data_IF_953143775136
#
_entry.id   IF_953143775136
#
_cell.length_a   1.000
_cell.length_b   1.000
_cell.length_c   1.000
_cell.angle_alpha   90.00
_cell.angle_beta   90.00
_cell.angle_gamma   90.00
#
_symmetry.space_group_name_H-M   'P 1'
#
loop_
_entity.id
_entity.type
_entity.pdbx_description
1 polymer ?
2 polymer ?
3 non-polymer ?
4 non-polymer ?
5 non-polymer ?
6 water ?
#
# COMPACT_ATOMS: atom_id res chain seq x y z
C UNK A 8 -3.22 -23.25 3.86
N UNK A 9 -3.53 -22.17 4.56
CA UNK A 9 -4.80 -21.47 4.44
C UNK A 9 -4.53 -20.00 4.15
N UNK A 10 -5.33 -19.42 3.25
CA UNK A 10 -5.28 -17.99 2.95
C UNK A 10 -6.46 -17.30 3.62
N UNK A 11 -6.19 -16.20 4.33
CA UNK A 11 -7.25 -15.43 4.95
C UNK A 11 -7.72 -14.30 4.05
N UNK A 12 -8.97 -13.87 4.24
CA UNK A 12 -9.51 -12.74 3.47
C UNK A 12 -10.38 -11.92 4.40
N UNK A 13 -10.20 -10.60 4.39
CA UNK A 13 -11.08 -9.71 5.14
C UNK A 13 -11.70 -8.70 4.19
N UNK A 14 -12.99 -8.46 4.39
CA UNK A 14 -13.79 -7.53 3.61
C UNK A 14 -15.01 -7.19 4.43
N UNK A 15 -15.38 -5.91 4.48
CA UNK A 15 -16.59 -5.52 5.17
C UNK A 15 -17.28 -4.43 4.36
N UNK A 16 -18.52 -4.70 3.95
CA UNK A 16 -19.27 -3.75 3.14
C UNK A 16 -19.42 -2.39 3.81
N UNK A 17 -19.30 -2.32 5.13
CA UNK A 17 -19.43 -1.04 5.82
C UNK A 17 -18.37 -0.04 5.41
N UNK A 18 -17.22 -0.50 4.90
CA UNK A 18 -16.22 0.44 4.42
C UNK A 18 -16.67 1.18 3.15
N UNK A 19 -17.81 0.81 2.57
CA UNK A 19 -18.33 1.57 1.44
C UNK A 19 -18.98 2.88 1.85
N UNK A 20 -19.22 3.10 3.15
CA UNK A 20 -20.03 4.24 3.56
C UNK A 20 -19.28 5.56 3.42
N UNK A 21 -17.94 5.52 3.48
CA UNK A 21 -17.11 6.69 3.21
C UNK A 21 -17.32 7.14 1.77
N UNK A 22 -17.74 8.39 1.59
CA UNK A 22 -18.10 8.82 0.24
C UNK A 22 -17.89 10.32 0.09
N UNK A 23 -17.87 10.77 -1.17
CA UNK A 23 -17.68 12.17 -1.54
C UNK A 23 -19.05 12.78 -1.86
N UNK A 24 -19.57 13.57 -0.93
CA UNK A 24 -20.94 14.05 -1.08
C UNK A 24 -21.06 15.17 -2.11
N UNK A 25 -19.95 15.73 -2.56
CA UNK A 25 -19.97 16.80 -3.54
C UNK A 25 -19.62 16.36 -4.95
N UNK A 26 -19.04 15.16 -5.10
CA UNK A 26 -18.51 14.72 -6.39
C UNK A 26 -18.63 13.20 -6.40
N UNK A 27 -19.76 12.70 -6.89
CA UNK A 27 -20.02 11.27 -6.85
C UNK A 27 -19.13 10.48 -7.79
N UNK A 28 -18.42 11.15 -8.70
CA UNK A 28 -17.50 10.49 -9.62
C UNK A 28 -16.04 10.64 -9.20
N UNK A 29 -15.78 11.09 -7.98
CA UNK A 29 -14.43 11.03 -7.44
C UNK A 29 -13.91 9.60 -7.56
N UNK A 30 -12.66 9.40 -8.00
CA UNK A 30 -12.21 8.02 -8.33
C UNK A 30 -12.09 7.09 -7.13
N UNK A 31 -11.97 7.59 -5.91
CA UNK A 31 -11.88 6.71 -4.73
C UNK A 31 -13.30 6.33 -4.31
N UNK A 32 -13.91 5.45 -5.11
CA UNK A 32 -15.32 5.07 -5.13
C UNK A 32 -15.62 3.99 -4.10
N UNK A 33 -16.76 4.10 -3.41
CA UNK A 33 -17.20 2.98 -2.56
C UNK A 33 -17.16 1.64 -3.26
N UNK A 34 -17.54 1.57 -4.54
CA UNK A 34 -17.64 0.27 -5.19
C UNK A 34 -16.28 -0.30 -5.59
N UNK A 35 -15.18 0.40 -5.31
CA UNK A 35 -13.86 -0.22 -5.49
C UNK A 35 -13.78 -1.54 -4.74
N UNK A 36 -14.21 -1.56 -3.47
CA UNK A 36 -14.01 -2.77 -2.69
C UNK A 36 -15.10 -3.81 -2.98
N UNK A 37 -16.33 -3.37 -3.28
CA UNK A 37 -17.36 -4.35 -3.59
C UNK A 37 -17.11 -4.99 -4.95
N UNK A 38 -16.54 -4.25 -5.89
CA UNK A 38 -16.20 -4.86 -7.17
C UNK A 38 -15.09 -5.89 -7.01
N UNK A 39 -14.06 -5.58 -6.20
CA UNK A 39 -13.01 -6.56 -5.98
C UNK A 39 -13.58 -7.81 -5.30
N UNK A 40 -14.39 -7.60 -4.26
CA UNK A 40 -15.00 -8.72 -3.55
C UNK A 40 -15.85 -9.57 -4.49
N UNK A 41 -16.70 -8.93 -5.30
CA UNK A 41 -17.51 -9.68 -6.26
C UNK A 41 -16.67 -10.52 -7.19
N UNK A 42 -15.56 -9.96 -7.70
CA UNK A 42 -14.74 -10.73 -8.62
C UNK A 42 -14.10 -11.93 -7.92
N UNK A 43 -13.75 -11.80 -6.63
CA UNK A 43 -13.27 -12.95 -5.88
C UNK A 43 -14.34 -14.03 -5.79
N UNK A 44 -15.60 -13.62 -5.66
CA UNK A 44 -16.68 -14.59 -5.61
C UNK A 44 -16.85 -15.27 -6.97
N UNK A 45 -16.90 -14.46 -8.03
CA UNK A 45 -17.08 -14.99 -9.39
C UNK A 45 -15.99 -15.98 -9.78
N UNK A 46 -14.74 -15.69 -9.41
CA UNK A 46 -13.62 -16.56 -9.73
C UNK A 46 -13.48 -17.72 -8.75
N UNK A 47 -14.40 -17.84 -7.80
CA UNK A 47 -14.45 -18.93 -6.83
C UNK A 47 -13.20 -18.94 -5.96
N UNK A 48 -12.66 -17.76 -5.70
CA UNK A 48 -11.56 -17.58 -4.75
C UNK A 48 -12.06 -17.35 -3.33
N UNK A 49 -13.22 -16.70 -3.18
CA UNK A 49 -13.74 -16.39 -1.85
C UNK A 49 -13.99 -17.66 -1.05
N UNK A 50 -14.58 -18.69 -1.69
CA UNK A 50 -14.91 -19.90 -0.96
C UNK A 50 -13.68 -20.72 -0.58
N UNK A 51 -12.52 -20.44 -1.19
CA UNK A 51 -11.27 -21.08 -0.85
C UNK A 51 -10.54 -20.41 0.31
N UNK A 52 -10.96 -19.22 0.73
CA UNK A 52 -10.29 -18.47 1.78
C UNK A 52 -10.97 -18.64 3.13
N UNK A 53 -10.20 -18.47 4.19
CA UNK A 53 -10.76 -18.35 5.54
C UNK A 53 -11.16 -16.90 5.75
N UNK A 54 -12.43 -16.66 6.07
CA UNK A 54 -12.90 -15.29 6.24
C UNK A 54 -12.50 -14.76 7.61
N UNK A 55 -11.68 -13.72 7.62
CA UNK A 55 -11.24 -13.04 8.83
C UNK A 55 -12.20 -11.89 9.12
N UNK A 56 -12.71 -11.75 10.34
CA UNK A 56 -13.66 -10.66 10.62
C UNK A 56 -12.98 -9.31 10.65
N UNK A 57 -13.67 -8.31 10.13
CA UNK A 57 -13.24 -6.93 10.30
C UNK A 57 -13.49 -6.49 11.74
N UNK A 58 -12.75 -5.46 12.15
CA UNK A 58 -12.99 -4.82 13.43
C UNK A 58 -12.51 -3.38 13.34
N UNK A 59 -12.95 -2.58 14.31
CA UNK A 59 -12.45 -1.22 14.43
C UNK A 59 -11.07 -1.22 15.07
N UNK A 60 -10.15 -0.46 14.50
CA UNK A 60 -8.97 -0.07 15.25
C UNK A 60 -9.39 0.75 16.46
N UNK A 61 -8.64 0.62 17.56
CA UNK A 61 -8.79 1.49 18.70
C UNK A 61 -7.92 2.73 18.55
N UNK A 62 -8.30 3.80 19.27
CA UNK A 62 -7.50 5.01 19.25
C UNK A 62 -6.10 4.77 19.79
N UNK A 63 -5.95 3.87 20.78
CA UNK A 63 -4.63 3.51 21.26
C UNK A 63 -3.79 2.89 20.13
N UNK A 64 -4.43 2.07 19.28
CA UNK A 64 -3.71 1.47 18.16
C UNK A 64 -3.33 2.52 17.13
N UNK A 65 -4.21 3.48 16.84
CA UNK A 65 -3.86 4.55 15.92
C UNK A 65 -2.66 5.34 16.40
N UNK A 66 -2.49 5.46 17.73
CA UNK A 66 -1.36 6.20 18.29
C UNK A 66 -0.04 5.48 18.12
N UNK A 67 -0.04 4.25 17.60
CA UNK A 67 1.22 3.61 17.23
C UNK A 67 1.97 4.43 16.19
N UNK A 68 1.24 5.13 15.32
CA UNK A 68 1.85 5.91 14.26
C UNK A 68 1.39 7.36 14.20
N UNK A 69 0.22 7.71 14.76
CA UNK A 69 -0.35 9.03 14.54
C UNK A 69 -0.42 9.82 15.85
N UNK A 70 -0.36 11.15 15.70
CA UNK A 70 -0.46 12.05 16.85
C UNK A 70 -1.86 12.07 17.41
N UNK A 71 -1.97 12.36 18.71
CA UNK A 71 -3.31 12.43 19.29
C UNK A 71 -4.12 13.55 18.68
N UNK A 72 -3.46 14.64 18.25
CA UNK A 72 -4.18 15.74 17.62
C UNK A 72 -4.80 15.29 16.31
N UNK A 73 -4.03 14.57 15.49
CA UNK A 73 -4.57 14.10 14.21
C UNK A 73 -5.73 13.14 14.44
N UNK A 74 -5.57 12.20 15.37
CA UNK A 74 -6.65 11.26 15.65
C UNK A 74 -7.91 12.02 16.08
N UNK A 75 -7.75 12.99 16.99
CA UNK A 75 -8.93 13.68 17.51
C UNK A 75 -9.60 14.54 16.43
N UNK A 76 -8.82 15.09 15.50
CA UNK A 76 -9.42 15.90 14.43
C UNK A 76 -10.25 15.01 13.50
N UNK A 77 -9.67 13.90 13.03
CA UNK A 77 -10.44 13.02 12.16
C UNK A 77 -11.66 12.48 12.89
N UNK A 78 -11.49 12.13 14.17
CA UNK A 78 -12.62 11.63 14.96
C UNK A 78 -13.74 12.65 15.05
N UNK A 79 -13.38 13.93 15.22
CA UNK A 79 -14.39 14.98 15.34
C UNK A 79 -15.22 15.15 14.08
N UNK A 80 -14.70 14.70 12.92
CA UNK A 80 -15.46 14.85 11.69
C UNK A 80 -16.72 14.00 11.68
N UNK A 81 -16.81 12.99 12.56
CA UNK A 81 -18.00 12.16 12.65
C UNK A 81 -19.26 12.97 12.92
N UNK A 82 -19.11 14.14 13.55
CA UNK A 82 -20.24 14.93 14.02
C UNK A 82 -20.37 16.26 13.28
N UNK A 83 -19.65 16.44 12.19
CA UNK A 83 -19.64 17.73 11.50
C UNK A 83 -20.76 17.81 10.48
N UNK A 84 -21.27 19.02 10.30
CA UNK A 84 -22.20 19.29 9.23
C UNK A 84 -21.44 19.39 7.90
N UNK A 85 -22.14 19.27 6.77
CA UNK A 85 -21.44 19.24 5.47
C UNK A 85 -20.50 20.42 5.22
N UNK A 86 -20.91 21.65 5.59
CA UNK A 86 -20.01 22.78 5.36
C UNK A 86 -18.70 22.61 6.12
N UNK A 87 -18.76 22.07 7.34
CA UNK A 87 -17.53 21.90 8.11
C UNK A 87 -16.73 20.70 7.62
N UNK A 88 -17.39 19.66 7.10
CA UNK A 88 -16.65 18.56 6.46
C UNK A 88 -15.90 19.05 5.24
N UNK A 89 -16.52 19.91 4.43
CA UNK A 89 -15.83 20.47 3.28
C UNK A 89 -14.63 21.29 3.72
N UNK A 90 -14.82 22.15 4.72
CA UNK A 90 -13.73 23.00 5.20
C UNK A 90 -12.57 22.17 5.74
N UNK A 91 -12.88 21.15 6.54
CA UNK A 91 -11.82 20.34 7.12
C UNK A 91 -11.08 19.57 6.04
N UNK A 92 -11.81 18.91 5.14
CA UNK A 92 -11.16 18.16 4.08
C UNK A 92 -10.25 19.03 3.23
N UNK A 93 -10.68 20.26 2.97
CA UNK A 93 -9.88 21.19 2.16
C UNK A 93 -8.60 21.64 2.85
N UNK A 94 -8.48 21.44 4.17
CA UNK A 94 -7.22 21.75 4.84
C UNK A 94 -6.11 20.79 4.46
N UNK A 95 -6.45 19.63 3.92
CA UNK A 95 -5.46 18.62 3.55
C UNK A 95 -5.22 18.62 2.05
N UNK A 96 -4.17 17.90 1.64
CA UNK A 96 -3.87 17.65 0.24
C UNK A 96 -4.68 16.45 -0.23
N UNK A 97 -5.69 16.71 -1.07
CA UNK A 97 -6.48 15.68 -1.76
C UNK A 97 -7.27 14.78 -0.80
N UNK A 98 -8.16 15.36 -0.01
CA UNK A 98 -8.98 14.62 0.95
C UNK A 98 -10.42 15.06 0.83
N UNK A 99 -11.35 14.09 0.79
CA UNK A 99 -12.75 14.37 1.04
C UNK A 99 -13.19 13.58 2.27
N UNK A 100 -14.14 14.15 3.03
CA UNK A 100 -14.59 13.56 4.29
C UNK A 100 -16.11 13.55 4.34
N UNK A 101 -16.67 12.44 4.82
CA UNK A 101 -18.09 12.34 5.17
C UNK A 101 -18.19 11.93 6.63
N UNK A 102 -19.41 11.89 7.16
CA UNK A 102 -19.53 11.55 8.59
C UNK A 102 -19.10 10.12 8.88
N UNK A 103 -19.04 9.27 7.86
CA UNK A 103 -18.68 7.87 8.00
C UNK A 103 -17.19 7.62 7.80
N UNK A 104 -16.42 8.65 7.43
CA UNK A 104 -15.03 8.45 7.01
C UNK A 104 -14.19 7.88 8.14
N UNK A 105 -14.31 8.47 9.34
CA UNK A 105 -13.50 8.01 10.47
C UNK A 105 -13.74 6.53 10.76
N UNK A 106 -15.02 6.14 10.83
CA UNK A 106 -15.36 4.74 11.08
C UNK A 106 -14.77 3.83 10.01
N UNK A 107 -14.87 4.24 8.74
CA UNK A 107 -14.34 3.38 7.68
C UNK A 107 -12.83 3.26 7.77
N UNK A 108 -12.14 4.36 8.10
CA UNK A 108 -10.70 4.28 8.27
C UNK A 108 -10.34 3.38 9.44
N UNK A 109 -11.14 3.41 10.52
CA UNK A 109 -10.90 2.49 11.63
C UNK A 109 -11.08 1.04 11.20
N UNK A 110 -12.14 0.77 10.42
CA UNK A 110 -12.39 -0.60 9.95
C UNK A 110 -11.26 -1.08 9.05
N UNK A 111 -10.76 -0.22 8.17
CA UNK A 111 -9.68 -0.61 7.29
C UNK A 111 -8.46 -1.05 8.10
N UNK A 112 -8.11 -0.27 9.12
CA UNK A 112 -6.93 -0.59 9.94
C UNK A 112 -7.17 -1.82 10.80
N UNK A 113 -8.30 -1.86 11.51
CA UNK A 113 -8.59 -3.01 12.36
C UNK A 113 -8.69 -4.31 11.59
N UNK A 114 -9.21 -4.26 10.35
CA UNK A 114 -9.25 -5.44 9.51
C UNK A 114 -7.86 -5.96 9.22
N UNK A 115 -6.91 -5.05 8.97
CA UNK A 115 -5.54 -5.47 8.70
C UNK A 115 -4.88 -5.99 9.97
N UNK A 116 -5.19 -5.40 11.13
CA UNK A 116 -4.65 -5.95 12.39
C UNK A 116 -5.11 -7.38 12.59
N UNK A 117 -6.41 -7.64 12.38
CA UNK A 117 -6.90 -9.00 12.55
C UNK A 117 -6.24 -9.94 11.55
N UNK A 118 -5.93 -9.46 10.34
CA UNK A 118 -5.26 -10.30 9.37
C UNK A 118 -3.82 -10.61 9.78
N UNK A 119 -3.08 -9.59 10.23
CA UNK A 119 -1.74 -9.82 10.73
C UNK A 119 -1.76 -10.76 11.92
N UNK A 120 -2.73 -10.58 12.81
CA UNK A 120 -2.87 -11.48 13.95
C UNK A 120 -3.11 -12.92 13.49
N UNK A 121 -4.00 -13.11 12.51
CA UNK A 121 -4.29 -14.44 12.02
C UNK A 121 -3.03 -15.10 11.45
N UNK A 122 -2.18 -14.32 10.77
CA UNK A 122 -0.95 -14.88 10.26
C UNK A 122 0.00 -15.23 11.40
N UNK A 123 0.18 -14.29 12.35
CA UNK A 123 1.23 -14.46 13.36
C UNK A 123 0.85 -15.44 14.46
N UNK A 124 -0.44 -15.73 14.63
CA UNK A 124 -0.88 -16.81 15.51
C UNK A 124 -0.95 -18.16 14.80
N UNK A 125 -0.67 -18.20 13.50
CA UNK A 125 -0.67 -19.45 12.78
C UNK A 125 -2.03 -19.94 12.31
N UNK A 126 -3.05 -19.07 12.33
CA UNK A 126 -4.37 -19.50 11.84
C UNK A 126 -4.38 -19.59 10.32
N UNK A 127 -3.66 -18.70 9.64
CA UNK A 127 -3.53 -18.72 8.18
C UNK A 127 -2.06 -18.48 7.84
N UNK A 128 -1.68 -18.88 6.61
CA UNK A 128 -0.30 -18.65 6.17
C UNK A 128 -0.12 -17.24 5.63
N UNK A 129 -1.15 -16.70 4.99
CA UNK A 129 -1.07 -15.42 4.31
C UNK A 129 -2.49 -14.87 4.22
N UNK A 130 -2.64 -13.64 3.73
CA UNK A 130 -3.98 -13.07 3.72
C UNK A 130 -4.08 -11.89 2.78
N UNK A 131 -5.32 -11.55 2.41
CA UNK A 131 -5.61 -10.38 1.58
C UNK A 131 -6.66 -9.54 2.29
N UNK A 132 -6.51 -8.21 2.23
CA UNK A 132 -7.41 -7.29 2.91
C UNK A 132 -8.01 -6.33 1.88
N UNK A 133 -9.32 -6.42 1.68
CA UNK A 133 -10.01 -5.61 0.68
C UNK A 133 -10.62 -4.43 1.44
N UNK A 134 -9.87 -3.33 1.53
CA UNK A 134 -10.21 -2.25 2.46
C UNK A 134 -10.13 -0.90 1.76
N UNK A 135 -10.91 0.05 2.27
CA UNK A 135 -10.83 1.46 1.92
C UNK A 135 -11.35 2.27 3.10
N UNK A 136 -10.97 3.55 3.22
CA UNK A 136 -10.03 4.32 2.39
C UNK A 136 -8.61 3.80 2.49
N UNK A 137 -7.77 4.16 1.54
CA UNK A 137 -6.36 3.73 1.58
C UNK A 137 -5.56 4.41 2.68
N UNK A 138 -4.29 4.06 2.79
CA UNK A 138 -3.50 4.49 3.93
C UNK A 138 -2.13 5.09 3.66
N UNK A 139 -1.47 4.76 2.54
CA UNK A 139 -0.02 4.95 2.52
C UNK A 139 0.42 6.41 2.41
N UNK A 140 -0.47 7.36 2.06
CA UNK A 140 -0.08 8.77 2.09
C UNK A 140 -0.32 9.44 3.43
N UNK A 141 -1.01 8.78 4.35
CA UNK A 141 -1.29 9.40 5.64
C UNK A 141 -0.01 9.52 6.46
N UNK A 142 0.19 10.69 7.05
CA UNK A 142 1.37 11.02 7.84
C UNK A 142 1.05 10.89 9.32
N UNK A 143 2.09 10.98 10.15
CA UNK A 143 1.88 11.01 11.59
C UNK A 143 0.81 12.03 11.97
N UNK A 144 0.90 13.25 11.42
CA UNK A 144 0.12 14.39 11.88
C UNK A 144 -0.99 14.83 10.92
N UNK A 145 -1.10 14.27 9.72
CA UNK A 145 -2.06 14.80 8.75
C UNK A 145 -2.58 13.69 7.85
N UNK A 146 -3.78 13.90 7.33
CA UNK A 146 -4.34 13.11 6.24
C UNK A 146 -3.83 13.63 4.91
N UNK A 147 -3.84 12.75 3.89
CA UNK A 147 -3.24 13.12 2.61
C UNK A 147 -3.65 12.11 1.55
N UNK A 148 -3.90 12.60 0.34
CA UNK A 148 -4.01 11.70 -0.80
C UNK A 148 -5.01 10.57 -0.64
N UNK A 149 -6.24 10.90 -0.25
CA UNK A 149 -7.36 9.99 -0.03
C UNK A 149 -7.19 9.13 1.24
N UNK A 150 -6.13 9.35 2.04
CA UNK A 150 -5.78 8.51 3.17
C UNK A 150 -5.90 9.27 4.48
N UNK A 151 -6.48 8.62 5.50
CA UNK A 151 -6.65 9.20 6.83
C UNK A 151 -5.64 8.69 7.85
N UNK A 152 -5.51 7.37 7.96
CA UNK A 152 -4.54 6.72 8.85
C UNK A 152 -3.73 5.74 8.02
N UNK A 153 -2.48 5.54 8.40
CA UNK A 153 -1.57 4.76 7.56
C UNK A 153 -1.72 3.30 7.95
N UNK A 154 -2.71 2.65 7.32
CA UNK A 154 -3.05 1.26 7.62
C UNK A 154 -1.84 0.34 7.59
N UNK A 155 -1.02 0.42 6.54
CA UNK A 155 0.09 -0.51 6.44
C UNK A 155 1.13 -0.24 7.53
N UNK A 156 1.43 1.04 7.78
CA UNK A 156 2.38 1.38 8.83
C UNK A 156 1.87 0.94 10.19
N UNK A 157 0.57 1.17 10.45
CA UNK A 157 0.00 0.74 11.71
C UNK A 157 0.05 -0.77 11.86
N UNK A 158 -0.17 -1.51 10.77
CA UNK A 158 -0.15 -2.97 10.83
C UNK A 158 1.24 -3.49 11.17
N UNK A 159 2.29 -2.84 10.63
CA UNK A 159 3.64 -3.25 10.97
C UNK A 159 3.88 -3.08 12.46
N UNK A 160 3.48 -1.93 13.02
CA UNK A 160 3.66 -1.68 14.45
C UNK A 160 2.79 -2.63 15.26
N UNK A 161 1.58 -2.92 14.77
CA UNK A 161 0.73 -3.86 15.49
C UNK A 161 1.36 -5.24 15.52
N UNK A 162 1.93 -5.68 14.38
CA UNK A 162 2.61 -6.97 14.33
C UNK A 162 3.75 -7.01 15.33
N UNK A 163 4.52 -5.92 15.41
CA UNK A 163 5.61 -5.87 16.38
C UNK A 163 5.07 -5.94 17.80
N UNK A 164 3.90 -5.34 18.04
CA UNK A 164 3.32 -5.30 19.39
C UNK A 164 2.82 -6.66 19.88
N UNK A 165 2.69 -7.67 19.03
CA UNK A 165 2.27 -8.99 19.51
C UNK A 165 3.36 -10.03 19.36
N UNK A 166 4.57 -9.63 18.94
CA UNK A 166 5.65 -10.61 18.77
C UNK A 166 6.96 -10.13 19.39
N UNK A 167 7.59 -9.15 18.76
CA UNK A 167 8.86 -8.61 19.22
C UNK A 167 8.90 -7.16 18.77
N UNK A 168 9.27 -6.26 19.69
CA UNK A 168 9.22 -4.84 19.38
C UNK A 168 10.00 -4.53 18.10
N UNK A 169 11.10 -5.24 17.88
CA UNK A 169 11.95 -5.01 16.72
C UNK A 169 11.77 -6.05 15.63
N UNK A 170 10.63 -6.77 15.61
CA UNK A 170 10.34 -7.72 14.55
C UNK A 170 10.59 -7.07 13.19
N UNK A 171 11.34 -7.76 12.32
CA UNK A 171 11.63 -7.22 10.99
C UNK A 171 10.42 -7.37 10.09
N UNK A 172 9.88 -6.23 9.64
CA UNK A 172 8.74 -6.18 8.73
C UNK A 172 9.19 -5.52 7.43
N UNK A 173 8.87 -6.15 6.31
CA UNK A 173 9.07 -5.56 4.98
C UNK A 173 7.74 -5.03 4.48
N UNK A 174 7.71 -3.76 4.09
CA UNK A 174 6.56 -3.19 3.40
C UNK A 174 6.97 -2.94 1.96
N UNK A 175 6.31 -3.61 1.02
CA UNK A 175 6.51 -3.37 -0.40
C UNK A 175 5.31 -2.57 -0.90
N UNK A 176 5.56 -1.37 -1.42
CA UNK A 176 4.48 -0.46 -1.80
C UNK A 176 4.51 -0.36 -3.32
N UNK A 177 3.64 -1.12 -3.99
CA UNK A 177 3.64 -1.11 -5.45
C UNK A 177 2.48 -0.30 -6.02
N UNK A 178 1.73 0.40 -5.18
CA UNK A 178 0.89 1.50 -5.65
C UNK A 178 1.72 2.44 -6.52
N UNK A 179 1.11 2.98 -7.58
CA UNK A 179 1.87 3.82 -8.52
C UNK A 179 2.34 5.12 -7.87
N UNK A 180 1.76 5.52 -6.74
CA UNK A 180 2.20 6.72 -6.02
C UNK A 180 3.14 6.34 -4.88
N UNK A 181 4.12 7.22 -4.63
CA UNK A 181 4.99 7.06 -3.47
C UNK A 181 4.22 7.13 -2.16
N UNK A 182 4.46 6.17 -1.26
CA UNK A 182 3.87 6.25 0.06
C UNK A 182 4.66 7.16 0.98
N UNK A 183 4.48 8.47 0.80
CA UNK A 183 5.22 9.46 1.58
C UNK A 183 5.03 9.22 3.08
N UNK A 184 3.82 8.88 3.51
CA UNK A 184 3.57 8.70 4.92
C UNK A 184 4.32 7.51 5.49
N UNK A 185 4.31 6.38 4.77
CA UNK A 185 5.03 5.20 5.22
C UNK A 185 6.53 5.47 5.28
N UNK A 186 7.08 6.08 4.24
CA UNK A 186 8.50 6.42 4.26
C UNK A 186 8.84 7.25 5.49
N UNK A 187 8.05 8.28 5.78
CA UNK A 187 8.39 9.19 6.87
C UNK A 187 8.26 8.50 8.22
N UNK A 188 7.21 7.70 8.41
CA UNK A 188 6.99 7.04 9.70
C UNK A 188 8.18 6.15 10.04
N UNK A 189 8.75 5.49 9.04
CA UNK A 189 9.82 4.53 9.30
C UNK A 189 11.19 5.03 8.89
N UNK A 190 11.34 6.32 8.59
CA UNK A 190 12.58 6.75 7.94
C UNK A 190 13.82 6.56 8.80
N UNK A 191 13.65 6.61 10.12
CA UNK A 191 14.77 6.42 11.06
C UNK A 191 14.78 5.05 11.69
N UNK A 192 14.06 4.08 11.10
CA UNK A 192 13.81 2.79 11.71
C UNK A 192 14.46 1.68 10.91
N UNK A 193 15.29 0.84 11.56
CA UNK A 193 15.88 -0.30 10.89
C UNK A 193 15.08 -1.58 11.06
N UNK A 194 13.94 -1.52 11.74
CA UNK A 194 13.13 -2.72 11.90
C UNK A 194 12.06 -2.83 10.82
N UNK A 195 11.78 -1.76 10.10
CA UNK A 195 10.79 -1.80 9.03
C UNK A 195 11.47 -1.32 7.75
N UNK A 196 11.63 -2.24 6.80
CA UNK A 196 12.22 -1.94 5.50
C UNK A 196 11.09 -1.49 4.59
N UNK A 197 11.17 -0.26 4.08
CA UNK A 197 10.17 0.27 3.17
C UNK A 197 10.75 0.24 1.76
N UNK A 198 10.08 -0.45 0.84
CA UNK A 198 10.47 -0.46 -0.57
C UNK A 198 9.28 0.02 -1.38
N UNK A 199 9.45 1.14 -2.09
CA UNK A 199 8.38 1.70 -2.91
C UNK A 199 8.81 1.74 -4.36
N UNK A 200 7.97 1.25 -5.25
CA UNK A 200 8.08 1.53 -6.67
C UNK A 200 6.99 2.54 -7.01
N UNK A 201 7.33 3.57 -7.77
CA UNK A 201 6.32 4.59 -8.01
C UNK A 201 6.70 5.42 -9.22
N UNK A 202 5.68 5.90 -9.92
CA UNK A 202 5.89 6.95 -10.91
C UNK A 202 6.33 8.22 -10.21
N UNK A 203 7.28 8.95 -10.81
CA UNK A 203 7.91 10.07 -10.13
C UNK A 203 7.95 11.30 -11.03
N UNK A 204 8.44 11.13 -12.26
CA UNK A 204 8.50 12.22 -13.24
C UNK A 204 9.19 13.44 -12.67
N UNK A 205 10.29 13.22 -11.95
CA UNK A 205 11.10 14.29 -11.36
C UNK A 205 10.26 15.24 -10.52
N UNK A 206 9.24 14.72 -9.85
CA UNK A 206 8.41 15.50 -8.96
C UNK A 206 7.12 16.01 -9.55
N UNK A 207 6.86 15.76 -10.84
CA UNK A 207 5.61 16.20 -11.43
C UNK A 207 4.42 15.34 -11.03
N UNK A 208 4.68 14.11 -10.58
CA UNK A 208 3.63 13.16 -10.26
C UNK A 208 3.37 13.18 -8.76
N UNK A 209 2.09 13.11 -8.39
CA UNK A 209 1.71 13.11 -6.98
C UNK A 209 2.48 12.02 -6.23
N UNK A 210 2.98 12.28 -5.01
CA UNK A 210 2.76 13.46 -4.16
C UNK A 210 3.71 14.66 -4.36
N UNK A 211 4.38 14.73 -5.51
CA UNK A 211 5.05 15.95 -5.98
C UNK A 211 6.22 16.37 -5.10
N UNK A 212 6.93 15.42 -4.51
CA UNK A 212 8.01 15.74 -3.60
C UNK A 212 9.28 14.98 -3.97
N UNK A 213 10.43 15.63 -3.84
CA UNK A 213 11.70 14.93 -4.03
C UNK A 213 11.96 13.88 -2.95
N UNK A 214 11.13 13.82 -1.91
CA UNK A 214 11.24 12.73 -0.94
C UNK A 214 11.14 11.36 -1.60
N UNK A 215 10.53 11.28 -2.78
CA UNK A 215 10.33 10.03 -3.48
C UNK A 215 11.51 9.61 -4.34
N UNK A 216 12.59 10.40 -4.40
CA UNK A 216 13.67 10.05 -5.30
C UNK A 216 14.55 8.93 -4.73
N UNK A 217 15.37 8.35 -5.61
CA UNK A 217 16.14 7.15 -5.26
C UNK A 217 17.22 7.43 -4.23
N UNK A 218 17.61 8.70 -4.06
CA UNK A 218 18.69 9.00 -3.14
C UNK A 218 18.21 9.16 -1.71
N UNK A 219 16.91 8.99 -1.45
CA UNK A 219 16.39 9.05 -0.08
C UNK A 219 16.42 7.62 0.45
N UNK A 220 17.46 7.32 1.24
CA UNK A 220 17.78 5.95 1.61
C UNK A 220 17.56 5.66 3.07
N UNK A 221 17.06 6.63 3.84
CA UNK A 221 16.84 6.46 5.26
C UNK A 221 17.84 7.25 6.09
N UNK A 222 17.53 7.39 7.37
CA UNK A 222 18.24 8.29 8.26
C UNK A 222 18.63 7.58 9.56
N UNK A 223 19.79 7.97 10.12
CA UNK A 223 20.18 7.40 11.39
C UNK A 223 20.35 5.90 11.31
N UNK A 224 19.83 5.19 12.31
CA UNK A 224 19.91 3.74 12.28
C UNK A 224 19.09 3.15 11.14
N UNK A 225 18.17 3.94 10.57
CA UNK A 225 17.42 3.54 9.41
C UNK A 225 18.11 3.73 8.08
N UNK A 226 19.37 4.16 8.06
CA UNK A 226 20.02 4.42 6.78
C UNK A 226 20.23 3.11 6.03
N UNK A 227 19.72 3.06 4.79
CA UNK A 227 19.71 1.86 3.98
C UNK A 227 18.39 1.13 3.99
N UNK A 228 17.48 1.46 4.91
CA UNK A 228 16.24 0.73 5.08
C UNK A 228 15.05 1.45 4.46
N UNK A 229 15.32 2.37 3.53
CA UNK A 229 14.30 2.99 2.71
C UNK A 229 14.75 2.91 1.26
N UNK A 230 13.96 2.25 0.42
CA UNK A 230 14.33 1.99 -0.98
C UNK A 230 13.24 2.56 -1.89
N UNK A 231 13.55 3.66 -2.57
CA UNK A 231 12.65 4.28 -3.54
C UNK A 231 13.09 3.91 -4.95
N UNK A 232 12.15 3.39 -5.74
CA UNK A 232 12.41 3.02 -7.13
C UNK A 232 11.53 3.92 -7.97
N UNK A 233 12.04 5.07 -8.42
CA UNK A 233 11.18 6.04 -9.12
C UNK A 233 11.26 5.88 -10.64
N UNK A 234 10.10 5.98 -11.28
CA UNK A 234 10.01 5.89 -12.73
C UNK A 234 9.83 7.27 -13.36
N UNK A 235 10.55 7.50 -14.45
CA UNK A 235 10.48 8.75 -15.21
C UNK A 235 10.41 8.44 -16.69
N UNK A 236 9.67 9.25 -17.43
CA UNK A 236 9.76 9.26 -18.89
C UNK A 236 9.49 7.94 -19.57
N UNK A 237 8.37 7.32 -19.27
CA UNK A 237 8.00 6.06 -19.90
C UNK A 237 6.75 5.44 -19.31
N UNK A 238 5.94 4.80 -20.15
CA UNK A 238 4.77 4.06 -19.68
C UNK A 238 5.23 2.67 -19.24
N UNK A 239 5.48 2.51 -17.94
CA UNK A 239 6.08 1.29 -17.45
C UNK A 239 5.02 0.19 -17.28
N UNK A 240 5.49 -1.05 -17.28
CA UNK A 240 4.61 -2.20 -17.23
C UNK A 240 5.31 -3.43 -16.68
N UNK A 241 4.81 -4.61 -17.05
CA UNK A 241 5.36 -5.85 -16.53
C UNK A 241 6.87 -5.96 -16.67
N UNK A 242 7.48 -5.69 -17.83
CA UNK A 242 8.94 -5.85 -17.93
C UNK A 242 9.68 -5.03 -16.90
N UNK A 243 9.26 -3.78 -16.67
CA UNK A 243 9.96 -2.90 -15.77
C UNK A 243 9.78 -3.31 -14.32
N UNK A 244 8.56 -3.69 -13.95
CA UNK A 244 8.32 -4.12 -12.58
C UNK A 244 9.01 -5.46 -12.29
N UNK A 245 8.98 -6.37 -13.27
CA UNK A 245 9.69 -7.64 -13.07
C UNK A 245 11.18 -7.40 -12.91
N UNK A 246 11.75 -6.48 -13.70
CA UNK A 246 13.17 -6.17 -13.60
C UNK A 246 13.51 -5.52 -12.26
N UNK A 247 12.64 -4.62 -11.78
CA UNK A 247 12.90 -4.01 -10.48
C UNK A 247 12.86 -5.05 -9.36
N UNK A 248 11.94 -6.01 -9.46
CA UNK A 248 11.92 -7.08 -8.46
C UNK A 248 13.16 -7.95 -8.56
N UNK A 249 13.58 -8.25 -9.79
CA UNK A 249 14.74 -9.12 -10.00
C UNK A 249 16.01 -8.49 -9.47
N UNK A 250 16.25 -7.21 -9.79
CA UNK A 250 17.52 -6.58 -9.48
C UNK A 250 17.56 -5.96 -8.10
N UNK A 251 16.40 -5.57 -7.56
CA UNK A 251 16.40 -4.73 -6.37
C UNK A 251 15.52 -5.29 -5.25
N UNK A 252 14.21 -5.42 -5.48
CA UNK A 252 13.30 -5.76 -4.39
C UNK A 252 13.66 -7.11 -3.78
N UNK A 253 13.82 -8.13 -4.61
CA UNK A 253 14.00 -9.47 -4.06
C UNK A 253 15.40 -9.66 -3.45
N UNK A 254 16.50 -9.20 -4.08
CA UNK A 254 17.80 -9.34 -3.39
C UNK A 254 17.86 -8.60 -2.06
N UNK A 255 17.35 -7.37 -2.01
CA UNK A 255 17.36 -6.61 -0.76
C UNK A 255 16.49 -7.31 0.27
N UNK A 256 15.28 -7.72 -0.13
CA UNK A 256 14.38 -8.38 0.81
C UNK A 256 14.98 -9.66 1.37
N UNK A 257 15.65 -10.45 0.52
CA UNK A 257 16.27 -11.68 1.00
C UNK A 257 17.35 -11.38 2.03
N UNK A 258 18.12 -10.30 1.79
CA UNK A 258 19.18 -9.92 2.72
C UNK A 258 18.61 -9.42 4.05
N UNK A 259 17.50 -8.69 3.98
CA UNK A 259 16.83 -8.19 5.19
C UNK A 259 16.23 -9.33 6.00
N UNK A 260 15.73 -10.36 5.33
CA UNK A 260 15.10 -11.53 5.96
C UNK A 260 13.94 -11.11 6.84
N UNK A 261 12.87 -10.56 6.28
CA UNK A 261 11.74 -10.13 7.09
C UNK A 261 11.00 -11.34 7.67
N UNK A 262 10.34 -11.10 8.80
CA UNK A 262 9.45 -12.10 9.39
C UNK A 262 8.01 -11.93 8.95
N UNK A 263 7.68 -10.81 8.30
CA UNK A 263 6.34 -10.54 7.83
C UNK A 263 6.49 -9.61 6.64
N UNK A 264 5.76 -9.88 5.57
CA UNK A 264 5.72 -9.00 4.40
C UNK A 264 4.33 -8.37 4.33
N UNK A 265 4.28 -7.04 4.34
CA UNK A 265 3.06 -6.29 4.07
C UNK A 265 3.16 -5.70 2.67
N UNK A 266 2.17 -5.92 1.83
CA UNK A 266 2.16 -5.28 0.52
C UNK A 266 1.16 -4.13 0.57
N UNK A 267 1.67 -2.90 0.41
CA UNK A 267 0.82 -1.75 0.13
C UNK A 267 0.45 -1.90 -1.34
N UNK A 268 -0.62 -2.64 -1.57
CA UNK A 268 -0.96 -3.13 -2.91
C UNK A 268 -2.01 -2.20 -3.52
N UNK A 269 -1.54 -1.07 -4.03
CA UNK A 269 -2.37 -0.30 -4.92
C UNK A 269 -2.31 -0.91 -6.30
N UNK A 270 -3.41 -0.80 -7.04
CA UNK A 270 -3.44 -1.33 -8.39
C UNK A 270 -3.64 -0.22 -9.41
N UNK A 271 -3.07 0.96 -9.12
CA UNK A 271 -3.15 2.06 -10.05
C UNK A 271 -1.97 2.14 -11.01
N UNK A 272 -1.00 1.22 -10.92
CA UNK A 272 -0.04 1.04 -12.01
C UNK A 272 -0.59 0.09 -13.07
N UNK A 273 -1.83 -0.33 -12.90
CA UNK A 273 -2.45 -1.32 -13.78
C UNK A 273 -2.82 -0.71 -15.12
N UNK A 274 -2.71 -1.53 -16.16
CA UNK A 274 -3.31 -1.21 -17.46
C UNK A 274 -4.75 -0.75 -17.25
N UNK A 275 -5.07 0.41 -17.79
CA UNK A 275 -6.41 0.96 -17.70
C UNK A 275 -6.63 1.99 -16.60
N UNK A 276 -5.67 2.18 -15.70
CA UNK A 276 -5.93 3.08 -14.58
C UNK A 276 -5.99 4.53 -15.07
N UNK A 277 -7.00 5.29 -14.67
CA UNK A 277 -7.13 6.69 -15.13
C UNK A 277 -6.10 7.65 -14.54
N UNK A 278 -5.47 7.31 -13.42
CA UNK A 278 -4.45 8.16 -12.81
C UNK A 278 -3.03 7.72 -13.14
N UNK A 279 -2.77 6.41 -13.13
CA UNK A 279 -1.39 5.95 -13.17
C UNK A 279 -0.75 6.07 -14.55
N UNK A 280 -1.50 5.77 -15.61
CA UNK A 280 -0.94 5.83 -16.95
C UNK A 280 0.03 4.72 -17.30
N UNK A 281 0.10 3.66 -16.49
CA UNK A 281 1.02 2.55 -16.67
C UNK A 281 0.26 1.33 -17.18
N UNK A 282 0.96 0.20 -17.35
CA UNK A 282 0.31 -0.94 -18.01
C UNK A 282 0.72 -2.28 -17.40
N UNK A 283 0.89 -2.33 -16.08
CA UNK A 283 1.06 -3.63 -15.41
C UNK A 283 -0.20 -4.45 -15.59
N UNK A 284 -0.06 -5.72 -15.94
CA UNK A 284 -1.19 -6.60 -16.20
C UNK A 284 -1.54 -7.41 -14.97
N UNK A 285 -2.73 -8.03 -14.95
CA UNK A 285 -3.06 -8.90 -13.81
C UNK A 285 -2.08 -10.05 -13.65
N UNK A 286 -1.59 -10.58 -14.78
CA UNK A 286 -0.55 -11.60 -14.74
C UNK A 286 0.73 -11.04 -14.13
N UNK A 287 1.05 -9.78 -14.44
CA UNK A 287 2.21 -9.14 -13.82
C UNK A 287 2.11 -9.11 -12.31
N UNK A 288 0.96 -8.65 -11.79
CA UNK A 288 0.80 -8.62 -10.34
C UNK A 288 0.86 -10.01 -9.73
N UNK A 289 0.37 -11.03 -10.43
CA UNK A 289 0.48 -12.39 -9.92
C UNK A 289 1.94 -12.78 -9.74
N UNK A 290 2.78 -12.46 -10.72
CA UNK A 290 4.19 -12.82 -10.60
C UNK A 290 4.87 -12.04 -9.48
N UNK A 291 4.51 -10.77 -9.27
CA UNK A 291 5.07 -10.03 -8.15
C UNK A 291 4.68 -10.67 -6.82
N UNK A 292 3.40 -11.02 -6.68
CA UNK A 292 2.94 -11.69 -5.47
C UNK A 292 3.69 -13.01 -5.23
N UNK A 293 3.80 -13.82 -6.28
CA UNK A 293 4.44 -15.12 -6.16
C UNK A 293 5.89 -14.98 -5.71
N UNK A 294 6.58 -13.94 -6.19
CA UNK A 294 7.96 -13.73 -5.73
C UNK A 294 8.00 -13.37 -4.25
N UNK A 295 7.10 -12.50 -3.79
CA UNK A 295 7.08 -12.13 -2.38
C UNK A 295 6.75 -13.31 -1.47
N UNK A 296 5.99 -14.30 -1.98
CA UNK A 296 5.66 -15.45 -1.15
C UNK A 296 6.87 -16.32 -0.80
N UNK A 297 8.02 -16.11 -1.47
CA UNK A 297 9.23 -16.82 -1.09
C UNK A 297 9.90 -16.24 0.15
N UNK A 298 9.42 -15.10 0.64
CA UNK A 298 9.96 -14.43 1.81
C UNK A 298 9.17 -14.78 3.07
N UNK A 299 9.81 -14.61 4.23
CA UNK A 299 9.14 -14.63 5.52
C UNK A 299 8.36 -15.91 5.75
N UNK A 300 8.86 -17.03 5.23
CA UNK A 300 8.16 -18.31 5.32
C UNK A 300 6.73 -18.20 4.78
N UNK A 301 6.53 -17.33 3.79
CA UNK A 301 5.23 -17.16 3.18
C UNK A 301 4.28 -16.23 3.90
N UNK A 302 4.73 -15.57 4.98
CA UNK A 302 3.84 -14.71 5.77
C UNK A 302 3.69 -13.37 5.04
N UNK A 303 2.65 -13.28 4.20
CA UNK A 303 2.44 -12.14 3.32
C UNK A 303 1.00 -11.68 3.51
N UNK A 304 0.82 -10.38 3.75
CA UNK A 304 -0.49 -9.76 3.87
C UNK A 304 -0.61 -8.68 2.80
N UNK A 305 -1.59 -8.83 1.91
CA UNK A 305 -1.79 -7.91 0.78
C UNK A 305 -2.88 -6.93 1.16
N UNK A 306 -2.54 -5.65 1.21
CA UNK A 306 -3.44 -4.59 1.68
C UNK A 306 -3.78 -3.68 0.51
N UNK A 307 -5.07 -3.57 0.20
CA UNK A 307 -5.49 -2.68 -0.89
C UNK A 307 -5.13 -1.23 -0.56
N UNK A 308 -4.46 -0.55 -1.51
CA UNK A 308 -4.23 0.88 -1.38
C UNK A 308 -5.06 1.58 -2.47
N UNK A 309 -4.40 2.16 -3.48
CA UNK A 309 -5.09 2.81 -4.59
C UNK A 309 -5.47 1.85 -5.70
N UNK A 310 -5.80 2.43 -6.86
CA UNK A 310 -6.29 1.66 -8.00
C UNK A 310 -7.72 2.05 -8.34
N UNK A 311 -7.94 2.59 -9.54
CA UNK A 311 -9.14 3.37 -9.80
C UNK A 311 -9.88 2.96 -11.06
N UNK A 312 -9.42 1.94 -11.77
CA UNK A 312 -10.19 1.29 -12.82
C UNK A 312 -10.82 0.05 -12.20
N UNK A 313 -12.15 0.05 -12.11
CA UNK A 313 -12.81 -1.00 -11.33
C UNK A 313 -12.53 -2.39 -11.89
N UNK A 314 -12.55 -2.53 -13.22
CA UNK A 314 -12.26 -3.82 -13.82
C UNK A 314 -10.80 -4.21 -13.58
N UNK A 315 -9.89 -3.26 -13.76
CA UNK A 315 -8.46 -3.53 -13.57
C UNK A 315 -8.13 -3.99 -12.16
N UNK A 316 -8.64 -3.26 -11.15
CA UNK A 316 -8.29 -3.63 -9.79
C UNK A 316 -8.94 -4.95 -9.40
N UNK A 317 -10.12 -5.23 -9.94
CA UNK A 317 -10.79 -6.48 -9.58
C UNK A 317 -10.04 -7.68 -10.14
N UNK A 318 -9.60 -7.60 -11.39
CA UNK A 318 -8.84 -8.71 -11.97
C UNK A 318 -7.45 -8.82 -11.34
N UNK A 319 -6.81 -7.68 -11.07
CA UNK A 319 -5.45 -7.69 -10.56
C UNK A 319 -5.39 -8.24 -9.14
N UNK A 320 -6.25 -7.74 -8.25
CA UNK A 320 -6.19 -8.24 -6.87
C UNK A 320 -6.61 -9.70 -6.82
N UNK A 321 -7.58 -10.10 -7.64
CA UNK A 321 -7.98 -11.51 -7.67
C UNK A 321 -6.80 -12.40 -8.07
N UNK A 322 -6.00 -11.95 -9.03
CA UNK A 322 -4.81 -12.70 -9.43
C UNK A 322 -3.84 -12.85 -8.26
N UNK A 323 -3.71 -11.80 -7.44
CA UNK A 323 -2.84 -11.87 -6.27
C UNK A 323 -3.33 -12.92 -5.29
N UNK A 324 -4.64 -12.93 -5.03
CA UNK A 324 -5.19 -13.90 -4.09
C UNK A 324 -5.03 -15.32 -4.63
N UNK A 325 -5.23 -15.50 -5.94
CA UNK A 325 -4.99 -16.79 -6.58
C UNK A 325 -3.58 -17.29 -6.28
N UNK A 326 -2.58 -16.39 -6.35
CA UNK A 326 -1.22 -16.80 -6.01
C UNK A 326 -1.09 -17.16 -4.55
N UNK A 327 -1.68 -16.36 -3.64
CA UNK A 327 -1.59 -16.68 -2.21
C UNK A 327 -2.17 -18.06 -1.93
N UNK A 328 -3.23 -18.42 -2.66
CA UNK A 328 -3.86 -19.72 -2.48
C UNK A 328 -3.02 -20.87 -3.03
N UNK A 329 -1.92 -20.59 -3.71
CA UNK A 329 -1.04 -21.62 -4.21
C UNK A 329 -1.23 -21.99 -5.67
N UNK A 330 -2.03 -21.24 -6.42
CA UNK A 330 -2.21 -21.54 -7.84
C UNK A 330 -0.94 -21.23 -8.62
N UNK A 331 -0.75 -21.94 -9.73
CA UNK A 331 0.45 -21.77 -10.53
C UNK A 331 0.47 -20.39 -11.20
N UNK A 332 1.61 -19.72 -11.23
CA UNK A 332 1.67 -18.41 -11.87
C UNK A 332 1.33 -18.51 -13.33
N UNK A 333 0.68 -17.49 -13.90
CA UNK A 333 0.32 -17.53 -15.32
C UNK A 333 1.54 -17.27 -16.20
N UNK A 334 1.38 -17.57 -17.49
CA UNK A 334 2.44 -17.35 -18.46
C UNK A 334 2.75 -15.88 -18.61
N UNK A 339 10.86 -9.38 -22.70
CA UNK A 339 10.66 -8.06 -23.30
C UNK A 339 11.66 -7.05 -22.75
N UNK A 340 12.34 -6.34 -23.63
CA UNK A 340 13.34 -5.37 -23.18
C UNK A 340 12.69 -4.21 -22.45
N UNK A 341 13.43 -3.63 -21.51
CA UNK A 341 12.95 -2.51 -20.71
C UNK A 341 12.99 -1.22 -21.49
N UNK A 342 12.07 -0.32 -21.14
CA UNK A 342 12.25 1.07 -21.53
C UNK A 342 13.60 1.54 -21.03
N UNK A 343 14.31 2.30 -21.85
CA UNK A 343 15.67 2.67 -21.49
C UNK A 343 15.72 3.52 -20.23
N UNK A 344 14.69 4.34 -19.97
CA UNK A 344 14.71 5.12 -18.74
C UNK A 344 14.46 4.27 -17.50
N UNK A 345 13.80 3.12 -17.66
CA UNK A 345 13.66 2.20 -16.53
C UNK A 345 15.00 1.59 -16.15
N UNK A 346 15.82 1.27 -17.15
CA UNK A 346 17.19 0.83 -16.88
C UNK A 346 17.94 1.91 -16.10
N UNK A 347 17.80 3.17 -16.51
CA UNK A 347 18.44 4.26 -15.79
C UNK A 347 17.98 4.30 -14.33
N UNK A 348 16.67 4.21 -14.11
CA UNK A 348 16.14 4.23 -12.75
C UNK A 348 16.71 3.10 -11.92
N UNK A 349 16.65 1.87 -12.44
CA UNK A 349 17.13 0.71 -11.68
C UNK A 349 18.61 0.87 -11.34
N UNK A 350 19.40 1.33 -12.30
CA UNK A 350 20.82 1.52 -12.04
C UNK A 350 21.07 2.62 -11.01
N UNK A 351 20.23 3.66 -11.02
CA UNK A 351 20.36 4.71 -10.00
C UNK A 351 20.12 4.15 -8.61
N UNK A 352 19.08 3.31 -8.45
CA UNK A 352 18.80 2.73 -7.14
C UNK A 352 19.92 1.78 -6.72
N UNK A 353 20.44 0.98 -7.67
CA UNK A 353 21.53 0.06 -7.35
C UNK A 353 22.75 0.83 -6.86
N UNK A 354 23.06 1.96 -7.50
CA UNK A 354 24.20 2.77 -7.04
C UNK A 354 23.92 3.36 -5.66
N UNK A 355 22.68 3.77 -5.40
CA UNK A 355 22.35 4.36 -4.12
C UNK A 355 22.42 3.36 -2.98
N UNK A 356 22.10 2.10 -3.25
CA UNK A 356 21.93 1.14 -2.17
C UNK A 356 23.04 0.10 -2.07
N UNK A 357 23.94 0.02 -3.07
CA UNK A 357 25.08 -0.87 -2.93
C UNK A 357 25.91 -0.63 -1.66
N UNK A 358 26.05 0.59 -1.14
CA UNK A 358 26.78 0.74 0.14
C UNK A 358 26.16 -0.02 1.29
N UNK A 359 24.87 -0.35 1.22
CA UNK A 359 24.16 -0.91 2.36
C UNK A 359 23.80 -2.39 2.20
N UNK A 360 23.73 -2.89 0.97
CA UNK A 360 23.25 -4.24 0.72
C UNK A 360 24.29 -4.97 -0.12
N UNK A 361 24.93 -5.98 0.47
CA UNK A 361 25.99 -6.71 -0.21
C UNK A 361 25.47 -7.45 -1.44
N UNK A 362 24.19 -7.81 -1.45
CA UNK A 362 23.63 -8.52 -2.59
C UNK A 362 23.60 -7.67 -3.85
N UNK A 363 23.81 -6.36 -3.76
CA UNK A 363 23.78 -5.49 -4.92
C UNK A 363 25.17 -5.19 -5.48
N UNK A 364 26.21 -5.74 -4.90
CA UNK A 364 27.57 -5.42 -5.33
C UNK A 364 28.07 -6.36 -6.43
N UNK B 1 -9.05 20.00 -10.96
CA UNK B 1 -9.68 20.89 -10.01
C UNK B 1 -8.73 21.29 -8.89
N UNK B 2 -7.30 21.29 -9.11
CA UNK B 2 -6.38 21.68 -8.06
C UNK B 2 -6.30 20.61 -6.99
N UNK B 3 -6.79 19.28 -7.30
CA UNK B 3 -6.66 18.23 -6.33
C UNK B 3 -5.34 17.57 -6.75
N UNK B 4 -4.22 17.66 -5.86
CA UNK B 4 -2.89 17.13 -6.19
C UNK B 4 -2.88 15.72 -6.78
N UNK B 5 -3.61 14.69 -6.09
CA UNK B 5 -3.56 13.33 -6.57
C UNK B 5 -4.32 13.11 -7.87
N UNK B 6 -5.55 13.81 -8.10
CA UNK B 6 -6.22 13.56 -9.35
C UNK B 6 -5.65 14.35 -10.49
N UNK B 7 -4.82 15.49 -10.21
CA UNK B 7 -4.33 16.29 -11.32
C UNK B 7 -5.55 16.93 -11.98
N UNK B 8 -6.66 17.28 -11.12
CA UNK B 8 -7.86 17.86 -11.66
C UNK B 8 -8.50 18.72 -10.58
X LIG C 1 -2.00 5.48 -5.74
X LIG D 1 4.49 2.97 -4.32
X LIG E 1 12.84 2.26 7.18
X LIG F 1 -0.07 15.38 -10.58
X LIG F 1 0.08 15.81 -9.24
X LIG F 1 -0.84 14.05 -10.64
X LIG F 1 0.00 13.00 -10.19
X LIG G 1 16.84 10.49 3.42
X LIG G 1 16.14 9.28 3.52
X LIG G 1 18.33 10.22 3.57
X LIG G 1 18.85 9.68 2.38
#
# INVERSE_FOLDING_TARGET
>A
SNAGGSSPITGLVYDQRMMLHHNMWDSHHPELPQRISRIFSRHEELRLLSRCHRIPARLATEEELALCHSSKHISIIKSSEHMKPRDLNRLGDEYNSIFISNESYTCALLAAGSCFNSAQAILTGQVRNAVAIVRPPGHHAEKDTACGFCFFNTAALTARYAQSITRESLRVLIVDWDVHHGNGTQHIFEEDDSVLYISLHRYEDGAFFPNSEDANYDKVGLGKGRGYNVNIPWNGGKMGDPEYMAAFHHLVMPIAREFAPELVLVSAGFDAARGDPLGGFQVTPEGYAHLTHQLMSLAAGRVLIILEGGYNLTSISESMSMCTSMLLGDSPPSLDHLTPLKTSATVSINNVLRAHAPFWSSLR
>B
ASDRXFLK
>C hetero
1 ZN ZN
>D hetero
1 K K
>E hetero
1 K K
>F hetero
1 EDO C1 O1 C2 O2
>G hetero
1 EDO C1 O1 C2 O2
#
